data_IF_728225938134
#
_entry.id   IF_728225938134
#
_cell.length_a   1.000
_cell.length_b   1.000
_cell.length_c   1.000
_cell.angle_alpha   90.00
_cell.angle_beta   90.00
_cell.angle_gamma   90.00
#
_symmetry.space_group_name_H-M   'P 1'
#
loop_
_entity.id
_entity.type
_entity.pdbx_description
1 polymer ?
#
# COMPACT_ATOMS: atom_id res chain seq x y z
N UNK A 1 -49.04 17.48 -26.66
CA UNK A 1 -49.26 18.01 -25.28
C UNK A 1 -48.44 16.52 -24.34
N UNK A 2 -47.48 16.40 -23.89
CA UNK A 2 -46.92 15.49 -22.81
C UNK A 2 -47.37 15.68 -21.53
N UNK A 3 -47.66 14.72 -20.64
CA UNK A 3 -48.67 15.01 -19.31
C UNK A 3 -47.40 15.61 -18.41
N UNK A 4 -47.81 17.05 -17.54
CA UNK A 4 -46.62 17.20 -16.76
C UNK A 4 -46.58 16.05 -15.44
N UNK A 5 -46.41 15.21 -15.32
CA UNK A 5 -46.56 14.30 -13.93
C UNK A 5 -45.03 13.18 -14.64
N UNK A 6 -43.66 13.49 -14.86
CA UNK A 6 -42.62 12.15 -14.35
C UNK A 6 -41.32 13.33 -14.28
N UNK A 7 -41.73 13.81 -13.03
CA UNK A 7 -41.13 14.41 -12.33
C UNK A 7 -40.48 15.13 -10.85
N UNK A 8 -40.75 13.51 -10.45
CA UNK A 8 -41.26 13.02 -8.65
C UNK A 8 -40.71 11.50 -8.55
N UNK A 9 -39.12 10.99 -8.54
CA UNK A 9 -39.46 9.80 -7.87
C UNK A 9 -37.70 9.22 -8.35
N UNK A 10 -36.97 9.83 -8.52
CA UNK A 10 -35.98 9.91 -8.53
C UNK A 10 -34.96 10.01 -7.30
N UNK A 11 -35.46 9.79 -6.24
CA UNK A 11 -35.20 9.74 -4.62
C UNK A 11 -35.00 7.99 -4.96
N UNK A 12 -33.72 7.46 -5.70
CA UNK A 12 -33.29 6.19 -5.22
C UNK A 12 -32.84 6.41 -3.51
N UNK A 13 -33.71 5.85 -2.81
CA UNK A 13 -33.41 5.17 -1.27
C UNK A 13 -33.01 4.24 -1.94
N UNK A 14 -31.22 4.24 -2.16
CA UNK A 14 -30.54 3.04 -2.29
C UNK A 14 -30.62 2.10 -0.94
N UNK A 15 -31.45 1.08 -0.56
CA UNK A 15 -31.45 0.39 0.03
C UNK A 15 -31.32 -0.94 -0.88
N UNK A 16 -30.23 -1.26 -1.70
CA UNK A 16 -29.80 -2.33 -1.77
C UNK A 16 -28.99 -3.22 -0.90
N UNK A 17 -29.49 -4.39 -0.97
CA UNK A 17 -28.95 -5.11 0.39
C UNK A 17 -27.43 -5.54 -0.06
N UNK A 18 -27.08 -5.34 -1.48
CA UNK A 18 -25.35 -5.69 -1.93
C UNK A 18 -24.94 -3.85 -1.56
N UNK A 19 -24.04 -3.86 -0.08
CA UNK A 19 -23.35 -3.35 0.01
C UNK A 19 -21.96 -3.35 -1.18
N UNK A 20 -22.24 -2.31 -2.01
CA UNK A 20 -20.56 -2.76 -2.94
C UNK A 20 -19.47 -2.33 -1.89
N UNK A 21 -18.70 -3.39 -2.05
CA UNK A 21 -17.35 -3.41 -1.27
C UNK A 21 -16.75 -1.69 -1.14
N UNK A 22 -16.39 -1.29 -0.71
CA UNK A 22 -16.30 0.11 0.04
C UNK A 22 -14.36 0.38 -1.09
N UNK A 23 -14.38 0.59 -2.10
CA UNK A 23 -13.09 0.41 -2.91
C UNK A 23 -12.22 1.23 -2.78
N UNK A 24 -10.79 0.56 -2.17
CA UNK A 24 -10.01 1.08 -1.71
C UNK A 24 -9.22 1.96 -2.25
N UNK A 25 -9.01 3.24 -2.64
CA UNK A 25 -8.23 3.48 -2.73
C UNK A 25 -6.67 3.69 -2.82
N UNK A 26 -5.82 3.60 -3.71
CA UNK A 26 -4.43 3.75 -3.71
C UNK A 26 -3.48 4.60 -4.42
N UNK A 27 -2.77 4.91 -3.58
CA UNK A 27 -1.44 6.00 -4.49
C UNK A 27 -0.08 4.84 -4.64
N UNK A 28 0.78 4.78 -5.94
CA UNK A 28 1.65 4.61 -6.36
C UNK A 28 2.82 5.31 -6.07
N UNK A 29 4.29 5.33 -5.23
CA UNK A 29 5.11 6.23 -5.16
C UNK A 29 6.38 5.75 -5.29
N UNK A 30 7.09 6.32 -5.92
CA UNK A 30 8.35 5.02 -6.03
C UNK A 30 9.02 5.92 -7.25
N UNK A 31 10.23 6.44 -7.46
CA UNK A 31 10.81 7.61 -8.52
C UNK A 31 10.99 6.33 -9.49
N UNK A 32 11.30 5.34 -9.47
CA UNK A 32 11.09 4.37 -10.93
C UNK A 32 10.30 4.07 -11.98
N UNK A 33 9.98 4.82 -12.70
CA UNK A 33 8.87 4.37 -13.71
C UNK A 33 8.51 3.00 -13.90
N UNK A 34 9.31 2.00 -13.81
CA UNK A 34 9.75 0.84 -13.95
C UNK A 34 8.83 -0.48 -12.82
N UNK A 35 9.15 0.23 -11.51
CA UNK A 35 8.73 -0.33 -10.36
C UNK A 35 6.96 0.24 -10.01
N UNK A 36 6.76 1.31 -10.64
CA UNK A 36 5.22 1.77 -10.55
C UNK A 36 4.29 0.83 -11.65
N UNK A 37 4.88 0.81 -12.78
CA UNK A 37 4.22 0.04 -13.70
C UNK A 37 3.94 -1.28 -13.21
N UNK A 38 5.03 -1.85 -12.59
CA UNK A 38 5.14 -3.16 -11.94
C UNK A 38 3.78 -3.35 -10.93
N UNK A 39 3.73 -2.32 -10.10
CA UNK A 39 2.87 -2.43 -9.08
C UNK A 39 1.19 -1.92 -9.77
N UNK A 40 1.08 -1.24 -10.45
CA UNK A 40 0.22 -1.32 -11.83
C UNK A 40 -0.69 -2.29 -11.97
N UNK A 41 0.27 -3.11 -12.63
CA UNK A 41 0.13 -4.16 -13.42
C UNK A 41 -0.53 -5.26 -12.71
N UNK A 42 0.29 -5.61 -11.36
CA UNK A 42 -0.43 -6.45 -10.28
C UNK A 42 -1.40 -6.35 -9.24
N UNK A 43 -1.87 -4.71 -9.42
CA UNK A 43 -3.18 -4.18 -8.66
C UNK A 43 -4.52 -4.56 -9.76
N UNK A 44 -4.29 -4.32 -10.79
CA UNK A 44 -4.95 -5.10 -11.96
C UNK A 44 -6.21 -6.06 -11.73
N UNK A 45 -5.10 -7.41 -10.79
CA UNK A 45 -5.82 -8.66 -10.16
C UNK A 45 -6.32 -8.37 -9.10
N UNK A 46 -6.71 -7.18 -8.84
CA UNK A 46 -7.53 -6.63 -7.48
C UNK A 46 -8.66 -6.15 -7.65
N UNK A 47 -10.11 -6.27 -8.26
CA UNK A 47 -10.95 -4.90 -8.75
C UNK A 47 -11.18 -4.32 -7.52
N UNK A 48 -10.66 -4.33 -6.00
CA UNK A 48 -11.27 -4.03 -4.47
C UNK A 48 -10.02 -2.51 -4.59
N UNK A 49 -9.52 -2.42 -5.63
CA UNK A 49 -8.30 -1.29 -5.16
C UNK A 49 -8.34 -0.70 -6.61
N UNK A 50 -8.49 0.90 -6.47
CA UNK A 50 -8.41 1.69 -7.26
C UNK A 50 -7.58 2.57 -7.46
N UNK A 51 -6.08 2.92 -7.64
CA UNK A 51 -4.84 3.54 -8.34
C UNK A 51 -5.27 5.05 -8.49
N UNK A 52 -5.48 5.77 -7.87
CA UNK A 52 -6.05 7.33 -7.96
C UNK A 52 -4.65 8.18 -9.16
N UNK A 53 -3.57 7.81 -8.52
CA UNK A 53 -1.91 8.11 -9.42
C UNK A 53 -1.17 7.88 -8.82
N UNK A 54 0.05 8.21 -9.49
CA UNK A 54 1.53 7.97 -9.59
C UNK A 54 2.11 9.00 -8.95
N UNK A 55 3.32 8.86 -7.91
CA UNK A 55 3.77 10.12 -7.24
C UNK A 55 5.49 9.58 -7.93
N UNK A 56 6.64 10.49 -8.56
CA UNK A 56 8.25 10.12 -8.65
C UNK A 56 8.79 10.83 -7.69
N UNK A 57 8.63 11.42 -6.33
CA UNK A 57 8.97 12.33 -5.50
C UNK A 57 8.35 12.24 -4.40
N UNK A 58 9.07 12.65 -3.30
CA UNK A 58 8.49 12.96 -1.64
C UNK A 58 7.35 14.16 -1.63
N UNK A 59 8.10 15.16 -2.89
CA UNK A 59 7.53 16.32 -2.70
C UNK A 59 5.86 16.47 -3.68
N UNK A 60 6.05 15.50 -4.41
CA UNK A 60 4.61 15.32 -5.28
C UNK A 60 4.08 14.67 -4.49
N UNK A 61 4.81 13.52 -4.06
CA UNK A 61 3.83 12.90 -3.35
C UNK A 61 3.07 13.23 -1.77
N UNK A 62 3.58 14.18 -1.05
CA UNK A 62 3.12 14.80 0.39
C UNK A 62 1.70 15.57 -0.59
N UNK A 63 2.21 16.39 -1.91
CA UNK A 63 0.77 16.98 -2.21
C UNK A 63 -0.44 16.15 -2.91
N UNK A 64 -0.33 15.58 -3.34
CA UNK A 64 -0.90 14.02 -3.88
C UNK A 64 -1.89 13.25 -2.39
N UNK A 65 -1.39 13.09 -1.63
CA UNK A 65 -1.93 12.40 -0.45
C UNK A 65 -2.64 13.46 0.44
N UNK A 66 -2.06 14.56 0.61
CA UNK A 66 -2.73 15.63 1.26
C UNK A 66 -4.46 16.09 0.55
N UNK A 67 -4.18 15.97 -0.96
CA UNK A 67 -5.14 16.40 -1.93
C UNK A 67 -6.25 15.34 -2.11
N UNK A 68 -5.72 14.25 -2.08
CA UNK A 68 -6.53 12.89 -2.69
C UNK A 68 -7.01 12.19 -1.71
N UNK A 69 -6.37 12.18 -0.25
CA UNK A 69 -6.15 11.49 0.75
C UNK A 69 -6.37 9.60 0.47
N UNK A 70 -5.53 9.16 -0.18
CA UNK A 70 -6.01 7.69 -0.27
C UNK A 70 -5.96 6.94 0.59
N UNK A 71 -6.60 5.85 0.72
CA UNK A 71 -6.78 4.89 1.56
C UNK A 71 -5.52 3.67 1.71
N UNK A 72 -4.89 3.82 0.86
CA UNK A 72 -3.42 2.94 0.48
C UNK A 72 -2.38 3.70 -0.22
N UNK A 73 -1.03 3.36 0.53
CA UNK A 73 0.14 3.62 -0.15
C UNK A 73 1.13 3.11 -1.02
N UNK A 74 1.61 2.75 -1.58
CA UNK A 74 3.16 1.80 -1.83
C UNK A 74 3.87 2.87 -2.05
N UNK A 75 4.85 2.73 -1.25
CA UNK A 75 5.75 3.81 -0.78
C UNK A 75 7.04 3.12 -1.15
N UNK A 76 8.04 3.71 -2.13
CA UNK A 76 9.71 3.37 -2.12
C UNK A 76 9.83 4.24 -1.06
N UNK A 77 11.01 3.74 -0.07
CA UNK A 77 12.27 4.52 0.75
C UNK A 77 13.07 5.73 0.35
N UNK A 78 13.88 5.44 -0.83
CA UNK A 78 14.75 6.19 -1.25
C UNK A 78 14.20 7.23 -3.04
N UNK A 79 14.01 7.80 -2.44
CA UNK A 79 13.48 8.99 -3.47
C UNK A 79 14.10 10.19 -3.30
N UNK A 80 14.04 10.68 -4.31
CA UNK A 80 14.48 12.23 -4.35
C UNK A 80 13.74 12.98 -3.58
N UNK A 81 14.02 14.14 -3.35
CA UNK A 81 13.19 15.44 -2.16
C UNK A 81 13.19 15.24 -0.32
N UNK A 82 12.48 13.67 -0.67
CA UNK A 82 12.40 13.90 0.81
C UNK A 82 12.40 12.18 0.86
N UNK A 83 13.00 11.03 1.24
CA UNK A 83 12.68 9.51 1.41
C UNK A 83 11.40 9.59 2.10
N UNK A 84 11.16 8.06 1.86
CA UNK A 84 9.50 7.74 2.51
C UNK A 84 9.31 7.42 3.75
N UNK A 85 10.43 7.73 4.86
CA UNK A 85 10.23 7.99 6.36
C UNK A 85 9.87 9.35 6.69
N UNK A 86 11.06 10.25 5.83
CA UNK A 86 10.77 11.53 5.84
C UNK A 86 9.25 12.35 5.34
N UNK A 87 8.73 11.64 4.14
CA UNK A 87 7.51 11.73 3.79
C UNK A 87 6.26 11.19 4.98
N UNK A 88 6.71 10.49 5.42
CA UNK A 88 5.59 9.68 6.36
C UNK A 88 5.08 10.63 7.33
N UNK A 89 6.64 11.23 7.85
CA UNK A 89 6.63 11.92 9.21
C UNK A 89 6.01 13.61 8.94
N UNK A 90 5.70 14.16 7.56
CA UNK A 90 5.31 15.23 7.08
C UNK A 90 4.12 14.88 7.28
N UNK A 91 3.14 14.09 7.22
CA UNK A 91 1.91 13.33 6.89
C UNK A 91 0.88 14.31 8.11
N UNK A 92 0.08 14.53 7.68
CA UNK A 92 -1.28 14.96 8.80
C UNK A 92 -2.21 14.25 8.27
N UNK A 93 -2.44 13.29 7.48
CA UNK A 93 -3.14 11.94 7.19
C UNK A 93 -2.71 10.56 7.05
N UNK A 94 -3.09 10.39 7.32
CA UNK A 94 -2.26 8.71 8.00
C UNK A 94 -2.85 7.46 7.34
N UNK A 95 -2.55 7.12 5.61
CA UNK A 95 -3.01 6.04 4.86
C UNK A 95 -2.57 5.04 5.51
N UNK A 96 -2.83 3.52 4.92
CA UNK A 96 -2.18 2.47 5.40
C UNK A 96 -0.89 2.17 4.24
N UNK A 97 0.16 1.68 4.85
CA UNK A 97 1.67 1.82 4.36
C UNK A 97 2.03 0.48 3.98
N UNK A 98 2.29 0.02 2.72
CA UNK A 98 3.39 -1.31 1.96
C UNK A 98 4.75 -0.18 1.87
N UNK A 99 5.73 -0.66 2.33
CA UNK A 99 6.77 -0.16 1.90
C UNK A 99 7.24 -0.73 0.62
N UNK A 100 7.90 -0.76 -0.11
CA UNK A 100 8.36 -1.13 -1.59
C UNK A 100 9.92 -0.77 -1.77
N UNK A 101 11.20 -1.46 -1.61
CA UNK A 101 12.08 -0.82 -1.96
C UNK A 101 13.19 -2.38 -1.70
N UNK A 102 14.80 -1.65 -2.21
CA UNK A 102 15.80 -2.69 -2.64
C UNK A 102 16.44 -2.56 -1.31
N UNK A 103 16.24 -2.49 -0.36
CA UNK A 103 17.52 -2.19 0.54
C UNK A 103 16.16 -3.31 2.19
N UNK A 104 17.15 -4.26 2.58
CA UNK A 104 16.05 -4.71 3.86
C UNK A 104 16.11 -4.26 5.04
N UNK A 105 17.75 -3.66 5.23
CA UNK A 105 17.61 -2.94 6.74
C UNK A 105 17.00 -2.07 6.60
N UNK A 106 15.53 -1.38 6.21
CA UNK A 106 14.43 -0.71 6.69
C UNK A 106 13.85 -1.04 7.09
N UNK A 107 13.50 -2.52 7.34
CA UNK A 107 12.54 -3.11 7.52
C UNK A 107 12.06 -3.20 9.04
N UNK A 108 12.71 -2.69 10.06
CA UNK A 108 12.39 -2.56 11.77
C UNK A 108 11.58 -1.17 11.56
N UNK A 109 12.47 -0.43 10.89
CA UNK A 109 11.55 1.59 10.48
C UNK A 109 10.31 1.31 9.77
N UNK A 110 10.30 0.03 9.03
CA UNK A 110 8.62 0.09 8.56
C UNK A 110 7.97 -0.47 9.26
N UNK A 111 8.55 -1.18 10.17
CA UNK A 111 7.77 -1.42 11.72
C UNK A 111 7.12 -0.63 12.35
N UNK A 112 7.81 0.24 13.07
CA UNK A 112 7.75 1.67 13.70
C UNK A 112 7.07 2.60 13.19
N UNK A 113 7.17 2.77 11.79
CA UNK A 113 5.67 3.04 10.67
C UNK A 113 4.63 2.88 11.19
N UNK A 114 4.10 1.80 11.87
CA UNK A 114 3.12 1.36 11.44
C UNK A 114 2.70 0.77 10.24
N UNK A 115 3.95 0.30 9.30
CA UNK A 115 2.96 -0.43 8.18
C UNK A 115 2.61 -1.41 8.03
N UNK A 116 1.63 -1.69 7.00
CA UNK A 116 1.26 -3.12 7.00
C UNK A 116 1.84 -4.31 6.27
N UNK A 117 2.74 -3.83 5.44
CA UNK A 117 3.91 -4.49 5.34
C UNK A 117 4.71 -3.79 4.38
N UNK A 118 6.03 -5.15 3.85
CA UNK A 118 6.99 -4.62 3.77
C UNK A 118 7.96 -4.92 2.46
N UNK A 119 8.07 -4.92 1.39
CA UNK A 119 8.16 -5.86 -0.25
C UNK A 119 9.65 -5.56 -0.47
N UNK A 120 10.56 -6.24 -0.01
CA UNK A 120 11.85 -5.80 -0.59
C UNK A 120 12.06 -6.28 -2.62
N UNK A 121 12.23 -5.45 -2.81
CA UNK A 121 12.62 -5.67 -4.62
C UNK A 121 13.79 -6.44 -4.68
N UNK A 122 14.04 -7.44 -5.74
CA UNK A 122 12.77 -7.92 -6.67
C UNK A 122 11.39 -8.91 -5.66
N UNK A 123 10.41 -8.08 -5.75
CA UNK A 123 9.38 -8.92 -5.01
C UNK A 123 8.36 -10.03 -6.44
N UNK A 124 7.89 -11.24 -5.99
CA UNK A 124 7.03 -11.87 -7.02
C UNK A 124 5.86 -11.41 -6.94
N UNK A 125 4.76 -11.56 -7.79
CA UNK A 125 3.28 -11.38 -7.62
C UNK A 125 2.83 -11.96 -6.51
N UNK A 126 3.00 -13.61 -6.14
CA UNK A 126 2.76 -13.89 -4.78
C UNK A 126 2.69 -13.21 -3.81
N UNK A 127 4.21 -12.76 -3.67
CA UNK A 127 4.54 -12.12 -2.52
C UNK A 127 3.41 -10.74 -2.34
N UNK A 128 3.54 -9.72 -3.27
CA UNK A 128 2.63 -8.36 -3.27
C UNK A 128 1.04 -8.90 -3.09
N UNK A 129 0.82 -10.38 -3.76
CA UNK A 129 -0.25 -10.36 -2.96
C UNK A 129 -1.18 -10.59 -2.14
N UNK A 130 0.27 -11.71 -1.17
CA UNK A 130 -0.16 -11.23 0.15
C UNK A 130 0.05 -10.16 1.17
N UNK A 131 0.65 -9.30 0.40
CA UNK A 131 0.66 -7.93 0.94
C UNK A 131 -1.22 -6.97 1.33
N UNK A 132 -1.16 -7.35 -0.02
CA UNK A 132 -2.49 -6.81 -1.01
C UNK A 132 -3.64 -7.26 0.26
N UNK A 133 -3.53 -8.71 0.10
CA UNK A 133 -4.49 -9.94 1.26
C UNK A 133 -4.50 -8.94 2.62
N UNK A 134 -3.43 -8.15 3.12
CA UNK A 134 -3.34 -8.11 4.36
C UNK A 134 -4.47 -6.59 4.91
N UNK A 135 -3.93 -5.96 3.16
CA UNK A 135 -4.86 -4.55 3.49
C UNK A 135 -6.34 -4.85 3.19
N UNK A 136 -6.62 -5.72 2.30
CA UNK A 136 -8.29 -6.67 2.58
C UNK A 136 -9.01 -7.08 3.56
N UNK A 137 -8.21 -7.66 4.21
CA UNK A 137 -8.23 -8.20 5.59
C UNK A 137 -8.27 -7.21 6.71
N UNK A 138 -7.51 -6.43 6.89
CA UNK A 138 -7.59 -5.78 7.69
C UNK A 138 -8.66 -4.57 8.47
N UNK A 139 -10.10 -4.63 7.50
CA UNK A 139 -11.34 -4.34 7.44
C UNK A 139 -11.90 -5.16 8.71
N UNK A 140 -11.35 -6.31 9.30
CA UNK A 140 -11.85 -7.18 10.10
C UNK A 140 -10.70 -7.35 11.66
N UNK A 141 -9.60 -7.07 11.34
CA UNK A 141 -9.08 -7.41 12.57
C UNK A 141 -7.85 -6.30 13.10
N UNK A 142 -7.13 -6.19 14.07
CA UNK A 142 -6.05 -5.33 14.90
C UNK A 142 -4.89 -6.42 15.31
N UNK A 143 -4.31 -7.17 14.01
CA UNK A 143 -2.93 -8.06 14.26
C UNK A 143 -2.25 -8.10 13.52
N UNK A 144 -0.89 -7.08 12.97
CA UNK A 144 -0.39 -7.44 11.58
C UNK A 144 0.73 -7.39 11.92
N UNK A 145 1.22 -6.89 13.49
CA UNK A 145 2.74 -6.63 13.15
C UNK A 145 3.88 -7.92 13.87
N UNK A 146 3.55 -8.76 14.15
CA UNK A 146 3.82 -9.54 15.02
C UNK A 146 4.54 -10.66 13.82
N UNK A 147 3.62 -11.42 12.65
CA UNK A 147 4.11 -11.89 11.58
C UNK A 147 5.33 -11.35 10.59
N UNK A 148 5.19 -10.05 10.63
CA UNK A 148 6.62 -9.47 9.72
C UNK A 148 8.06 -9.33 10.53
N UNK A 149 8.08 -9.79 11.82
CA UNK A 149 9.32 -9.31 12.74
C UNK A 149 9.71 -11.31 12.87
N UNK A 150 8.58 -12.24 12.81
CA UNK A 150 9.10 -13.74 12.55
C UNK A 150 9.68 -14.20 11.82
N UNK A 151 8.90 -13.29 10.23
CA UNK A 151 9.59 -13.79 8.88
C UNK A 151 11.14 -12.87 8.66
N UNK A 152 11.58 -12.34 9.42
CA UNK A 152 12.88 -11.57 9.47
C UNK A 152 13.76 -12.25 10.51
N UNK A 153 13.30 -12.64 11.52
CA UNK A 153 14.24 -13.13 12.49
C UNK A 153 14.52 -14.86 12.13
N UNK A 154 13.56 -15.64 11.21
CA UNK A 154 13.58 -17.17 10.73
C UNK A 154 14.99 -16.52 9.72
N UNK A 155 14.86 -15.94 8.55
CA UNK A 155 15.81 -15.15 7.80
C UNK A 155 17.43 -15.11 8.51
N UNK A 156 17.40 -14.52 9.72
CA UNK A 156 18.54 -14.55 10.46
C UNK A 156 19.30 -15.55 11.26
N UNK A 157 18.55 -17.32 11.23
CA UNK A 157 18.83 -17.60 12.17
C UNK A 157 19.63 -19.29 10.82
N UNK A 158 20.06 -18.33 9.57
CA UNK A 158 20.94 -19.94 8.62
C UNK A 158 22.34 -19.74 9.81
N UNK A 159 22.70 -20.48 10.40
CA UNK A 159 24.21 -20.70 11.44
C UNK A 159 25.19 -20.57 9.61
N UNK A 160 25.72 -19.65 9.81
CA UNK A 160 27.12 -19.41 8.83
C UNK A 160 27.71 -20.33 9.77
N UNK A 161 27.92 -21.88 8.79
CA UNK A 161 29.04 -22.18 9.42
C UNK A 161 30.32 -22.40 9.11
N UNK A 162 31.17 -21.81 10.17
CA UNK A 162 32.30 -21.58 10.42
C UNK A 162 33.42 -22.94 10.05
N UNK A 163 33.47 -23.23 9.04
CA UNK A 163 34.79 -24.45 8.95
C UNK A 163 35.86 -23.92 9.32
N UNK A 164 36.16 -24.25 10.45
CA UNK A 164 38.02 -23.83 11.13
C UNK A 164 38.93 -24.23 10.25
N UNK A 165 39.37 -23.89 9.51
CA UNK A 165 40.25 -24.37 8.71
C UNK A 165 41.93 -24.83 10.04
N UNK A 166 41.84 -25.70 10.04
CA UNK A 166 43.22 -26.12 10.60
C UNK A 166 44.37 -26.60 9.79
#
# INVERSE_FOLDING_TARGET
RLPKTIRQDLFFHSSSPYKMPDMITALIIDDERGARSLIREYLSGFPELSVLGEASDGAEAEQMIHTLKPDLIFLDIQMPVYNGFELVNRLTFFPKIIFTTAFDEFALRAFEANAIDYLLKPYTRERFSKAVSKVLNQTNSTKPLQTLLENIVTKADTPVNYMLLE
#
